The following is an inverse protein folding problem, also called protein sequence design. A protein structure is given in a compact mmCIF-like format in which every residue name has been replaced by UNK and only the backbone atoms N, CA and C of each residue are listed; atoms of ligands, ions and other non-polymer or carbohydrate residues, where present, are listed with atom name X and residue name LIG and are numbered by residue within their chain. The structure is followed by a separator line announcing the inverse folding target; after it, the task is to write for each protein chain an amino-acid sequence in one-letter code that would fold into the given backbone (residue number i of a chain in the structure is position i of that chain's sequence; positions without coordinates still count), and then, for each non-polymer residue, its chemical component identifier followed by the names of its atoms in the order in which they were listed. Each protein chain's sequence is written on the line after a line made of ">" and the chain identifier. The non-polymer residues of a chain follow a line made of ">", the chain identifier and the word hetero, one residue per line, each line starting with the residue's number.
data_IF_004854008320
#
_entry.id   IF_004854008320
#
_cell.length_a   1.000
_cell.length_b   1.000
_cell.length_c   1.000
_cell.angle_alpha   90.00
_cell.angle_beta   90.00
_cell.angle_gamma   90.00
#
_symmetry.space_group_name_H-M   'P 1'
#
loop_
_entity.id
_entity.type
_entity.pdbx_description
1 polymer ?
#
# COMPACT_ATOMS: atom_id res chain seq x y z
N UNK A 1 -18.06 -23.86 12.14
CA UNK A 1 -16.67 -24.15 12.03
C UNK A 1 -15.57 -24.79 13.07
N UNK A 2 -15.23 -25.99 12.89
CA UNK A 2 -14.27 -26.64 13.60
C UNK A 2 -12.93 -25.78 13.40
N UNK A 3 -12.65 -25.51 12.12
CA UNK A 3 -11.36 -24.59 12.11
C UNK A 3 -11.73 -23.62 11.08
N UNK A 4 -11.17 -22.56 11.09
CA UNK A 4 -10.66 -21.29 10.45
C UNK A 4 -9.77 -21.16 9.30
N UNK A 5 -10.31 -21.17 7.92
CA UNK A 5 -9.04 -21.10 6.82
C UNK A 5 -7.78 -20.30 7.02
N UNK A 6 -6.95 -20.53 6.44
CA UNK A 6 -5.65 -19.98 6.93
C UNK A 6 -5.91 -18.64 6.44
N UNK A 7 -4.97 -17.73 6.61
CA UNK A 7 -5.52 -16.08 6.67
C UNK A 7 -5.02 -15.93 5.43
N UNK A 8 -5.59 -15.31 4.79
CA UNK A 8 -5.27 -14.39 3.50
C UNK A 8 -4.81 -12.73 4.13
N UNK A 9 -3.98 -12.05 2.92
CA UNK A 9 -3.39 -11.38 2.66
C UNK A 9 -3.60 -10.52 1.65
N UNK A 10 -3.71 -9.12 1.91
CA UNK A 10 -3.21 -8.04 0.92
C UNK A 10 -1.90 -8.16 0.05
N UNK A 11 -1.72 -7.86 -0.81
CA UNK A 11 -0.04 -7.83 -1.48
C UNK A 11 0.53 -6.66 -0.95
N UNK A 12 1.72 -6.77 -0.26
CA UNK A 12 2.31 -6.00 0.17
C UNK A 12 3.55 -5.38 -1.06
N UNK A 13 3.41 -5.63 -2.36
CA UNK A 13 4.31 -5.13 -3.31
C UNK A 13 3.40 -4.27 -4.32
N UNK A 14 1.75 -4.78 -4.35
CA UNK A 14 0.89 -4.27 -5.37
C UNK A 14 -0.52 -4.06 -4.76
N UNK A 15 -1.15 -2.39 -4.83
CA UNK A 15 -2.30 -2.52 -4.17
C UNK A 15 -3.41 -3.10 -4.88
N UNK A 16 -3.24 -3.17 -5.89
CA UNK A 16 -4.39 -4.09 -7.42
C UNK A 16 -4.31 -5.69 -6.43
N UNK A 17 -3.32 -5.88 -5.95
CA UNK A 17 -3.87 -7.44 -5.54
C UNK A 17 -4.34 -7.51 -4.28
N UNK A 18 -5.75 -7.88 -3.52
CA UNK A 18 -6.24 -8.07 -2.38
C UNK A 18 -6.25 -9.53 -1.75
N UNK A 19 -6.21 -9.52 -0.73
CA UNK A 19 -7.19 -10.68 -0.01
C UNK A 19 -8.21 -11.61 -0.49
N UNK A 20 -8.75 -10.59 -1.39
CA UNK A 20 -10.28 -11.50 -2.11
C UNK A 20 -9.30 -11.72 -3.40
N UNK A 21 -8.87 -11.33 -3.64
CA UNK A 21 -8.17 -11.86 -5.18
C UNK A 21 -7.17 -12.71 -5.62
N UNK A 22 -6.67 -12.97 -3.75
CA UNK A 22 -5.29 -13.93 -4.07
C UNK A 22 -5.54 -15.39 -4.10
N UNK A 23 -6.73 -16.41 -4.75
CA UNK A 23 -6.69 -17.11 -5.72
C UNK A 23 -7.45 -17.08 -7.14
N UNK A 24 -7.26 -15.86 -7.44
CA UNK A 24 -7.48 -15.71 -8.97
C UNK A 24 -6.76 -16.63 -9.79
N UNK A 25 -7.02 -16.99 -10.43
CA UNK A 25 -6.40 -18.05 -11.38
C UNK A 25 -6.23 -17.02 -13.37
N UNK A 26 -6.51 -16.01 -13.35
CA UNK A 26 -6.48 -15.01 -14.22
C UNK A 26 -7.76 -14.81 -15.08
N UNK A 27 -8.13 -13.99 -15.71
CA UNK A 27 -9.23 -13.52 -16.21
C UNK A 27 -10.11 -14.85 -17.52
N UNK A 28 -11.33 -15.01 -16.80
CA UNK A 28 -12.31 -14.17 -16.29
C UNK A 28 -12.39 -14.21 -14.59
N UNK A 29 -11.31 -14.98 -14.06
CA UNK A 29 -11.69 -15.16 -12.51
C UNK A 29 -10.69 -13.86 -11.94
N UNK A 30 -11.84 -13.60 -10.89
CA UNK A 30 -11.27 -12.53 -9.93
C UNK A 30 -10.59 -12.98 -8.07
N UNK A 31 -10.65 -14.20 -8.49
CA UNK A 31 -10.14 -14.69 -6.86
C UNK A 31 -11.88 -14.55 -6.46
N UNK A 32 -12.43 -13.80 -5.64
CA UNK A 32 -14.11 -13.63 -5.23
C UNK A 32 -14.97 -13.80 -6.09
N UNK A 33 -15.22 -14.07 -7.58
CA UNK A 33 -16.19 -14.03 -8.22
C UNK A 33 -15.28 -13.86 -10.14
N UNK A 34 -16.87 -14.31 -10.55
CA UNK A 34 -16.47 -14.91 -12.37
C UNK A 34 -16.74 -13.74 -13.43
N UNK A 35 -16.31 -12.72 -13.95
CA UNK A 35 -16.45 -12.10 -14.99
C UNK A 35 -17.79 -12.91 -16.34
N UNK A 36 -18.89 -12.58 -16.47
CA UNK A 36 -19.56 -12.59 -17.02
C UNK A 36 -19.34 -11.80 -18.65
N UNK A 37 -19.30 -12.40 -19.97
CA UNK A 37 -19.02 -12.00 -20.72
C UNK A 37 -19.93 -11.46 -21.17
N UNK A 38 -21.48 -12.04 -20.81
CA UNK A 38 -22.83 -11.60 -21.51
C UNK A 38 -23.44 -10.38 -20.97
N UNK A 39 -23.18 -9.84 -19.64
CA UNK A 39 -23.78 -9.11 -18.65
C UNK A 39 -22.66 -7.98 -18.28
N UNK A 40 -21.52 -8.53 -18.74
CA UNK A 40 -20.76 -7.52 -18.30
C UNK A 40 -19.75 -6.92 -16.64
N UNK A 41 -20.61 -8.16 -16.00
CA UNK A 41 -19.94 -7.47 -14.59
C UNK A 41 -19.26 -9.27 -14.14
N UNK A 42 -18.89 -8.73 -12.78
CA UNK A 42 -18.49 -9.93 -12.08
C UNK A 42 -19.42 -10.71 -11.26
N UNK A 43 -19.71 -11.56 -10.95
CA UNK A 43 -20.50 -12.58 -10.41
C UNK A 43 -19.86 -13.05 -8.87
N UNK A 44 -20.19 -13.36 -7.84
CA UNK A 44 -19.51 -13.45 -6.77
C UNK A 44 -19.57 -15.03 -6.40
N UNK A 45 -18.78 -15.87 -6.58
CA UNK A 45 -18.95 -17.26 -6.18
C UNK A 45 -18.05 -17.80 -5.06
N UNK A 46 -17.26 -17.00 -4.14
CA UNK A 46 -16.84 -17.10 -3.01
C UNK A 46 -17.52 -16.57 -1.82
N UNK A 47 -17.45 -17.33 -0.44
CA UNK A 47 -18.17 -16.97 0.36
C UNK A 47 -16.88 -16.71 1.94
N UNK A 48 -16.44 -15.29 2.21
CA UNK A 48 -15.39 -15.13 2.98
C UNK A 48 -15.37 -15.13 4.52
N UNK A 49 -14.26 -15.60 5.66
CA UNK A 49 -14.59 -15.18 6.70
C UNK A 49 -13.65 -13.93 7.00
N UNK A 50 -14.12 -13.19 7.51
CA UNK A 50 -13.16 -11.88 8.19
C UNK A 50 -13.17 -11.25 9.30
N UNK A 51 -12.13 -10.82 10.07
CA UNK A 51 -12.26 -10.33 11.29
C UNK A 51 -12.25 -9.14 11.33
N UNK A 52 -13.32 -8.13 11.48
CA UNK A 52 -13.58 -6.79 12.08
C UNK A 52 -12.15 -6.30 12.73
N UNK A 53 -11.70 -4.54 12.47
CA UNK A 53 -11.11 -4.14 13.49
C UNK A 53 -11.66 -4.18 15.18
N UNK A 54 -12.99 -4.51 15.09
CA UNK A 54 -13.36 -4.83 16.83
C UNK A 54 -13.19 -6.66 17.26
N UNK A 55 -12.23 -7.25 16.18
CA UNK A 55 -12.28 -8.63 16.69
C UNK A 55 -13.21 -9.38 16.51
N UNK A 56 -14.36 -8.82 15.57
CA UNK A 56 -15.65 -9.78 15.55
C UNK A 56 -15.26 -10.81 14.52
N UNK A 57 -15.81 -11.74 13.90
CA UNK A 57 -15.93 -12.85 13.45
C UNK A 57 -16.78 -12.91 12.39
N UNK A 58 -17.15 -11.76 10.89
CA UNK A 58 -18.59 -12.14 10.33
C UNK A 58 -18.24 -13.01 9.04
N UNK A 59 -19.37 -13.33 8.19
CA UNK A 59 -19.06 -14.21 7.27
C UNK A 59 -19.26 -12.58 6.27
N UNK A 60 -18.85 -12.77 4.69
CA UNK A 60 -18.88 -11.43 3.97
C UNK A 60 -19.00 -11.83 2.54
N UNK A 61 -19.75 -12.23 1.83
CA UNK A 61 -20.21 -12.39 0.18
C UNK A 61 -20.09 -11.39 -0.53
N UNK A 62 -19.79 -11.00 -1.47
CA UNK A 62 -19.50 -9.72 -1.95
C UNK A 62 -20.27 -10.57 -3.76
N UNK A 63 -21.60 -10.02 -3.51
CA UNK A 63 -22.41 -10.99 -4.95
C UNK A 63 -22.20 -10.56 -6.28
N UNK A 64 -21.69 -9.67 -6.43
CA UNK A 64 -21.63 -9.14 -7.77
C UNK A 64 -20.66 -7.45 -7.79
N UNK A 65 -20.11 -7.22 -8.73
CA UNK A 65 -19.47 -6.10 -9.27
C UNK A 65 -20.44 -6.06 -10.60
N UNK A 66 -21.11 -4.57 -11.05
CA UNK A 66 -21.85 -4.32 -12.05
C UNK A 66 -21.53 -2.36 -12.12
N UNK A 67 -21.09 -2.35 -12.83
CA UNK A 67 -21.07 -0.68 -13.23
C UNK A 67 -20.41 0.33 -12.15
N UNK A 68 -19.19 -0.31 -12.17
CA UNK A 68 -18.76 0.15 -10.61
C UNK A 68 -19.32 0.09 -8.90
N UNK A 69 -20.43 -0.74 -9.31
CA UNK A 69 -21.40 -0.93 -7.89
C UNK A 69 -21.20 -1.80 -6.87
N UNK A 70 -20.18 -2.29 -6.17
CA UNK A 70 -20.19 -3.33 -5.61
C UNK A 70 -21.36 -3.60 -4.69
N UNK A 71 -22.47 -4.80 -4.97
CA UNK A 71 -23.26 -5.11 -4.22
C UNK A 71 -22.43 -6.80 -2.99
N UNK A 72 -22.78 -6.32 -1.93
CA UNK A 72 -22.14 -7.60 -1.16
C UNK A 72 -23.46 -7.75 0.06
N UNK A 73 -23.44 -9.08 0.63
CA UNK A 73 -23.89 -9.09 1.72
C UNK A 73 -22.81 -9.73 3.27
N UNK A 74 -23.30 -8.89 4.79
CA UNK A 74 -22.28 -9.83 5.57
C UNK A 74 -23.53 -10.36 6.52
N UNK A 75 -22.97 -10.78 7.75
CA UNK A 75 -23.96 -11.35 8.54
C UNK A 75 -22.56 -12.29 9.84
N UNK A 76 -23.32 -12.63 10.89
CA UNK A 76 -22.52 -13.34 12.38
C UNK A 76 -22.34 -14.88 11.61
N UNK A 77 -21.40 -15.55 11.92
CA UNK A 77 -20.85 -16.75 11.70
C UNK A 77 -21.83 -17.87 11.87
N UNK A 78 -22.96 -17.74 12.26
CA UNK A 78 -24.02 -18.10 12.65
C UNK A 78 -25.05 -18.14 11.38
N UNK A 79 -25.11 -16.88 10.94
CA UNK A 79 -25.75 -16.34 9.65
C UNK A 79 -26.68 -15.18 10.27
N UNK A 80 -26.49 -15.08 11.94
CA UNK A 80 -27.26 -13.86 12.39
C UNK A 80 -26.79 -12.99 11.65
N UNK A 81 -27.56 -11.43 11.80
CA UNK A 81 -27.49 -10.02 11.26
C UNK A 81 -27.21 -10.39 10.28
N UNK A 82 -28.09 -10.57 9.08
CA UNK A 82 -27.73 -10.72 7.79
C UNK A 82 -27.99 -9.08 7.09
N UNK A 83 -27.16 -8.53 6.74
CA UNK A 83 -27.11 -7.18 5.62
C UNK A 83 -26.56 -7.15 4.80
N UNK A 84 -27.72 -6.46 3.92
CA UNK A 84 -27.35 -6.51 2.59
C UNK A 84 -27.14 -4.89 2.47
N UNK A 85 -25.96 -4.77 1.43
CA UNK A 85 -25.30 -3.28 1.42
C UNK A 85 -24.55 -3.06 -0.37
N UNK A 86 -24.68 -1.86 -0.75
CA UNK A 86 -23.97 -1.64 -1.81
C UNK A 86 -23.09 -0.34 -1.43
N UNK A 87 -21.86 -0.61 -2.41
CA UNK A 87 -21.04 0.56 -2.45
C UNK A 87 -20.92 0.92 -3.76
N UNK A 88 -21.29 2.24 -4.11
CA UNK A 88 -20.82 2.98 -5.87
C UNK A 88 -19.39 3.66 -5.38
N UNK A 89 -18.61 2.65 -6.29
CA UNK A 89 -17.23 3.20 -6.38
C UNK A 89 -16.77 4.64 -7.66
N UNK A 90 -17.66 5.13 -7.89
CA UNK A 90 -18.09 6.13 -8.96
C UNK A 90 -17.70 7.27 -8.31
N UNK A 91 -18.57 7.40 -7.32
CA UNK A 91 -18.56 8.60 -6.31
C UNK A 91 -17.43 9.02 -6.12
N UNK A 92 -16.20 7.76 -6.30
CA UNK A 92 -14.90 7.98 -5.41
C UNK A 92 -13.65 7.52 -6.68
N UNK A 93 -14.31 8.19 -7.95
CA UNK A 93 -13.19 8.10 -9.34
C UNK A 93 -12.21 9.05 -8.83
N UNK A 94 -11.46 9.36 -8.08
CA UNK A 94 -10.58 10.05 -7.84
C UNK A 94 -9.63 9.66 -6.56
N UNK A 95 -10.16 8.58 -5.81
CA UNK A 95 -9.70 7.88 -4.70
C UNK A 95 -8.94 6.40 -5.21
N UNK A 96 -8.02 6.64 -4.69
CA UNK A 96 -7.55 4.86 -4.73
C UNK A 96 -7.88 3.78 -3.94
N UNK A 97 -8.72 4.23 -2.68
CA UNK A 97 -9.96 2.98 -2.75
C UNK A 97 -11.05 3.53 -1.92
N UNK A 98 -12.12 3.46 -1.62
CA UNK A 98 -12.84 3.39 -0.81
C UNK A 98 -13.07 2.41 0.02
N UNK A 99 -13.43 2.81 1.47
CA UNK A 99 -13.49 1.64 2.94
C UNK A 99 -15.28 1.54 3.43
N UNK A 100 -15.55 0.30 3.47
CA UNK A 100 -16.54 0.24 4.24
C UNK A 100 -16.29 -0.54 5.54
N UNK A 101 -16.83 0.28 6.54
CA UNK A 101 -16.73 -0.21 7.64
C UNK A 101 -18.28 -1.11 7.72
N UNK A 102 -17.48 -2.79 8.55
CA UNK A 102 -19.21 -3.73 8.68
C UNK A 102 -19.30 -3.69 9.91
N UNK A 103 -18.93 -2.97 10.74
CA UNK A 103 -18.91 -2.62 12.24
C UNK A 103 -20.11 -1.27 12.80
N UNK A 104 -19.93 -0.72 11.67
CA UNK A 104 -20.67 0.66 12.00
C UNK A 104 -22.01 0.71 10.30
N UNK A 105 -22.06 -0.25 9.63
CA UNK A 105 -22.29 -0.87 8.35
C UNK A 105 -22.26 0.89 7.03
N UNK A 106 -21.33 1.30 6.96
CA UNK A 106 -21.04 2.92 6.47
C UNK A 106 -19.86 2.98 5.44
N UNK A 107 -19.68 3.09 4.42
CA UNK A 107 -18.91 3.51 3.77
C UNK A 107 -18.13 4.77 4.07
N UNK A 108 -16.75 5.23 3.78
CA UNK A 108 -16.06 6.04 5.02
C UNK A 108 -14.93 6.42 3.65
N UNK A 109 -15.49 7.93 2.94
CA UNK A 109 -14.17 7.91 2.84
C UNK A 109 -13.08 9.00 3.22
N UNK A 110 -12.26 8.12 3.14
CA UNK A 110 -10.95 8.45 4.31
C UNK A 110 -9.42 9.10 3.78
N UNK A 111 -9.66 8.94 2.20
CA UNK A 111 -8.68 9.52 1.79
C UNK A 111 -8.31 10.98 0.73
N UNK A 112 -6.93 10.93 0.54
CA UNK A 112 -7.03 12.11 -0.79
C UNK A 112 -7.40 11.90 -1.66
N UNK A 113 -7.31 12.90 -2.51
CA UNK A 113 -7.22 12.29 -4.06
C UNK A 113 -6.13 11.52 -4.30
N UNK A 114 -6.14 10.51 -5.20
CA UNK A 114 -5.24 9.98 -5.85
C UNK A 114 -3.75 10.44 -6.14
N UNK A 115 -3.83 11.56 -6.42
CA UNK A 115 -2.70 12.33 -6.89
C UNK A 115 -2.22 13.38 -5.75
N UNK A 116 -2.89 13.33 -4.67
CA UNK A 116 -2.31 14.15 -3.67
C UNK A 116 -1.81 14.04 -2.38
N UNK A 117 -1.36 12.26 -2.11
CA UNK A 117 -0.34 11.45 -1.34
C UNK A 117 0.43 10.80 -2.50
N UNK A 118 1.63 10.63 -1.71
CA UNK A 118 2.91 9.98 -1.95
C UNK A 118 3.15 8.69 -1.38
N UNK A 119 3.18 8.38 0.19
CA UNK A 119 3.08 7.35 0.76
C UNK A 119 2.27 7.16 1.67
N UNK A 120 1.86 6.26 2.76
CA UNK A 120 0.91 6.13 3.68
C UNK A 120 1.98 5.49 4.53
N UNK A 121 1.80 5.30 5.80
CA UNK A 121 2.51 4.63 6.89
C UNK A 121 1.16 3.78 7.53
N UNK A 122 1.33 2.77 7.44
CA UNK A 122 0.94 1.69 7.95
C UNK A 122 1.08 0.18 8.25
N UNK A 123 0.16 -0.53 9.01
CA UNK A 123 0.86 -1.74 9.30
C UNK A 123 0.48 -3.07 7.99
N UNK A 124 1.26 -3.46 8.03
CA UNK A 124 0.95 -4.74 6.54
C UNK A 124 1.62 -5.90 6.52
N UNK A 125 1.04 -7.34 6.28
CA UNK A 125 1.91 -8.80 6.22
C UNK A 125 2.56 -8.49 5.08
N UNK A 126 4.00 -8.69 5.77
CA UNK A 126 4.81 -9.03 4.53
C UNK A 126 5.70 -10.72 4.66
N UNK A 127 6.14 -11.04 3.43
CA UNK A 127 6.84 -12.37 3.93
C UNK A 127 8.22 -12.15 4.77
N UNK A 128 8.15 -12.82 6.02
CA UNK A 128 9.42 -12.76 6.33
C UNK A 128 9.92 -14.45 6.42
N UNK A 129 11.26 -14.97 6.55
CA UNK A 129 11.80 -16.15 6.13
C UNK A 129 10.23 -17.23 5.79
N UNK A 130 9.90 -16.57 4.12
CA UNK A 130 8.12 -17.15 3.88
C UNK A 130 7.14 -17.91 4.75
N UNK A 131 7.07 -16.54 5.38
CA UNK A 131 5.99 -16.58 6.89
C UNK A 131 5.60 -15.02 6.76
N UNK A 132 4.18 -15.24 6.83
CA UNK A 132 3.28 -14.27 6.98
C UNK A 132 3.72 -13.36 8.30
N UNK A 133 4.09 -12.12 8.40
CA UNK A 133 4.62 -11.48 9.65
C UNK A 133 4.11 -10.06 9.31
N UNK A 134 3.57 -9.45 10.20
CA UNK A 134 2.57 -8.03 10.46
C UNK A 134 4.37 -6.92 10.60
N UNK A 135 4.12 -5.90 9.50
CA UNK A 135 5.17 -5.01 10.17
C UNK A 135 4.34 -3.40 10.13
N UNK A 136 5.04 -2.62 10.74
CA UNK A 136 5.02 -1.13 10.26
C UNK A 136 5.90 -0.21 9.87
N UNK A 137 5.68 0.09 8.61
CA UNK A 137 6.35 0.41 7.27
C UNK A 137 5.86 1.67 6.49
N UNK A 138 6.53 1.78 6.00
CA UNK A 138 5.57 2.81 4.25
C UNK A 138 5.13 1.94 3.14
N UNK A 139 3.99 2.22 2.86
CA UNK A 139 3.94 1.75 1.19
C UNK A 139 3.53 2.98 0.22
N UNK A 140 3.69 2.93 -0.84
CA UNK A 140 4.20 4.16 -1.82
C UNK A 140 2.50 3.75 -2.63
N UNK A 141 2.14 5.59 -3.37
CA UNK A 141 1.18 5.01 -3.97
C UNK A 141 1.77 4.73 -5.31
N UNK A 142 0.55 4.45 -5.89
CA UNK A 142 1.37 3.64 -7.75
C UNK A 142 1.64 5.02 -7.91
N UNK A 143 2.69 4.81 -8.99
CA UNK A 143 3.24 6.08 -9.71
C UNK A 143 4.48 6.69 -9.02
N UNK A 144 4.32 6.92 -7.73
CA UNK A 144 5.66 6.98 -7.20
C UNK A 144 6.79 6.00 -7.04
N UNK A 145 7.85 6.28 -7.82
CA UNK A 145 9.01 5.88 -7.94
C UNK A 145 10.43 5.54 -6.83
N UNK A 146 11.04 5.09 -5.95
CA UNK A 146 11.46 4.75 -5.40
C UNK A 146 12.92 4.17 -5.26
N UNK A 147 14.08 4.95 -4.97
CA UNK A 147 15.45 4.49 -5.03
C UNK A 147 15.96 4.30 -3.90
N UNK A 148 16.94 3.14 -3.43
CA UNK A 148 17.10 2.99 -2.30
C UNK A 148 19.00 3.16 -2.37
N UNK A 149 19.54 4.56 -1.62
CA UNK A 149 20.57 4.01 -1.22
C UNK A 149 21.47 3.99 0.21
N UNK A 150 21.44 2.63 0.47
CA UNK A 150 22.51 1.92 0.96
C UNK A 150 24.31 2.09 1.24
N UNK A 151 24.27 1.75 2.52
CA UNK A 151 25.60 1.71 2.84
C UNK A 151 26.33 3.10 2.45
N UNK A 152 25.54 4.50 2.55
CA UNK A 152 26.16 5.06 2.47
C UNK A 152 26.61 5.72 4.19
N UNK A 153 27.61 6.94 3.65
CA UNK A 153 28.38 7.34 4.89
C UNK A 153 27.33 8.67 5.49
N UNK A 154 26.59 9.42 5.14
CA UNK A 154 25.59 10.72 6.11
C UNK A 154 23.99 10.55 4.90
N UNK A 155 23.05 10.23 5.35
CA UNK A 155 22.01 9.95 4.85
C UNK A 155 21.77 11.53 4.58
N UNK A 156 21.76 12.73 5.67
CA UNK A 156 21.80 13.77 5.27
C UNK A 156 22.52 14.92 4.31
N UNK A 157 23.11 14.30 3.85
CA UNK A 157 24.11 15.25 3.32
C UNK A 157 24.31 14.57 1.35
N UNK A 158 23.69 13.16 1.39
CA UNK A 158 23.65 12.47 0.37
C UNK A 158 22.75 12.73 -1.07
N UNK A 159 23.30 13.18 -1.76
CA UNK A 159 22.42 13.83 -3.12
C UNK A 159 22.65 12.78 -4.60
N UNK A 160 23.77 12.16 -4.61
CA UNK A 160 23.52 10.91 -5.41
C UNK A 160 22.78 10.32 -6.10
N UNK A 161 21.38 10.84 -6.51
CA UNK A 161 20.25 9.68 -6.84
C UNK A 161 20.36 9.10 -8.16
N UNK A 162 21.37 9.98 -8.98
CA UNK A 162 21.31 9.60 -10.61
C UNK A 162 22.29 8.01 -10.64
N UNK A 163 22.68 7.40 -9.95
CA UNK A 163 23.48 6.20 -9.32
C UNK A 163 22.48 5.01 -8.74
N UNK A 164 21.39 5.37 -8.78
CA UNK A 164 20.54 4.68 -8.18
C UNK A 164 19.31 4.16 -9.25
N UNK A 165 18.79 2.62 -9.37
CA UNK A 165 17.45 2.44 -9.35
C UNK A 165 16.24 2.76 -9.10
N UNK A 166 15.80 3.31 -9.78
CA UNK A 166 14.00 3.52 -9.72
C UNK A 166 13.05 2.69 -9.82
N UNK A 167 12.28 2.17 -8.62
CA UNK A 167 11.35 1.11 -8.27
C UNK A 167 10.21 1.28 -8.07
N UNK A 168 9.19 0.32 -8.47
CA UNK A 168 7.74 0.87 -8.75
C UNK A 168 6.68 -0.13 -7.58
N UNK A 169 7.57 -0.85 -6.90
CA UNK A 169 7.11 -1.35 -5.85
C UNK A 169 6.63 -0.55 -4.79
N UNK A 170 5.45 -1.21 -4.24
CA UNK A 170 4.77 -0.25 -2.96
C UNK A 170 5.51 -0.15 -2.04
N UNK A 171 5.95 -1.07 -1.65
CA UNK A 171 7.14 -1.17 -0.30
C UNK A 171 8.04 -0.98 -0.55
N UNK A 172 8.64 0.02 -1.40
CA UNK A 172 10.34 -0.13 -1.72
C UNK A 172 10.81 0.61 -0.60
N UNK A 173 10.42 1.63 0.11
CA UNK A 173 10.81 2.27 1.66
C UNK A 173 10.31 0.71 1.96
N UNK A 174 9.33 0.42 2.70
CA UNK A 174 8.89 -0.90 3.48
C UNK A 174 8.98 -0.19 4.58
N UNK A 175 9.84 -1.23 5.89
CA UNK A 175 10.12 -1.81 6.83
C UNK A 175 11.65 -0.92 7.56
N UNK A 176 11.80 -1.96 6.41
CA UNK A 176 13.74 -2.35 7.31
C UNK A 176 14.82 -1.18 7.16
N UNK A 177 14.21 -0.32 7.32
CA UNK A 177 14.93 0.94 7.55
C UNK A 177 15.09 1.57 8.70
N UNK A 178 14.54 0.01 9.97
CA UNK A 178 14.62 -0.06 11.30
C UNK A 178 14.59 -0.93 12.25
N UNK A 179 15.43 -1.57 13.01
CA UNK A 179 15.55 -2.92 13.24
C UNK A 179 15.07 -2.55 14.95
N UNK A 180 14.34 -3.99 15.66
CA UNK A 180 14.40 -3.68 16.61
C UNK A 180 15.92 -4.24 17.62
N UNK A 181 16.15 -3.55 18.72
CA UNK A 181 17.72 -3.96 19.37
C UNK A 181 16.98 -4.96 21.27
N UNK A 182 16.44 -6.22 20.96
CA UNK A 182 16.55 -6.69 22.00
C UNK A 182 17.24 -6.79 23.54
N UNK A 183 18.43 -5.90 23.32
CA UNK A 183 18.87 -5.58 24.35
C UNK A 183 18.51 -4.19 25.61
N UNK A 184 18.00 -3.63 23.98
CA UNK A 184 17.77 -2.22 25.06
C UNK A 184 16.32 -2.32 24.39
N UNK A 185 15.18 -2.90 24.36
CA UNK A 185 14.28 -2.94 24.13
C UNK A 185 13.47 -1.65 23.31
N UNK A 186 14.78 -1.32 22.28
CA UNK A 186 13.94 -0.31 21.27
C UNK A 186 14.47 -0.42 20.18
N UNK A 187 13.77 0.34 18.99
CA UNK A 187 14.16 0.42 17.42
C UNK A 187 15.34 1.28 17.14
N UNK A 188 16.37 0.86 16.46
CA UNK A 188 17.41 1.17 15.96
C UNK A 188 17.06 1.92 14.70
N UNK A 189 17.50 3.14 14.22
CA UNK A 189 17.25 3.18 12.96
C UNK A 189 18.70 2.97 11.76
N UNK A 190 18.24 2.44 10.71
CA UNK A 190 19.40 2.66 9.73
C UNK A 190 19.95 3.76 9.20
N UNK A 191 20.99 4.33 9.86
CA UNK A 191 21.79 5.64 9.78
C UNK A 191 22.49 5.79 8.56
N UNK A 192 22.72 4.47 7.55
CA UNK A 192 23.32 4.30 6.25
C UNK A 192 22.99 4.35 5.33
N UNK A 193 21.72 5.10 5.27
CA UNK A 193 20.73 4.76 4.28
C UNK A 193 19.78 5.64 3.97
N UNK A 194 19.77 6.06 2.82
CA UNK A 194 18.18 7.41 2.71
C UNK A 194 17.41 6.75 1.23
N UNK A 195 16.21 7.28 0.96
CA UNK A 195 15.81 6.79 -0.11
C UNK A 195 15.20 8.37 -0.72
N UNK A 196 15.19 7.89 -2.60
CA UNK A 196 14.96 8.77 -3.05
C UNK A 196 13.83 8.62 -3.96
N UNK A 197 12.63 9.83 -3.87
CA UNK A 197 11.37 9.20 -4.11
C UNK A 197 11.05 10.33 -5.59
N UNK A 198 9.98 10.12 -6.32
CA UNK A 198 10.49 10.58 -7.32
C UNK A 198 8.56 10.51 -7.90
N UNK A 199 8.60 11.82 -7.73
CA UNK A 199 7.02 12.20 -7.70
C UNK A 199 6.01 12.64 -8.66
N UNK A 200 4.56 12.50 -8.84
CA UNK A 200 4.12 12.53 -10.13
C UNK A 200 4.39 13.50 -11.43
N UNK A 201 4.77 14.52 -10.83
CA UNK A 201 5.63 15.86 -11.61
C UNK A 201 7.10 15.31 -11.59
N UNK A 202 7.54 14.22 -11.44
CA UNK A 202 9.24 13.87 -11.38
C UNK A 202 10.13 14.76 -10.85
N UNK A 203 10.02 15.16 -9.97
CA UNK A 203 10.49 16.30 -8.80
C UNK A 203 10.93 14.56 -7.99
N UNK A 204 12.48 14.48 -7.43
CA UNK A 204 13.32 14.22 -6.66
C UNK A 204 12.93 14.66 -5.29
N UNK A 205 13.16 13.74 -4.44
CA UNK A 205 13.18 14.05 -2.83
C UNK A 205 13.83 12.68 -2.01
N UNK A 206 14.87 13.17 -0.97
CA UNK A 206 15.38 13.00 -0.10
C UNK A 206 14.60 12.51 1.00
N UNK A 207 14.70 11.25 0.98
CA UNK A 207 13.99 10.91 2.63
C UNK A 207 15.16 10.14 3.44
N UNK A 208 14.73 10.37 5.05
CA UNK A 208 15.49 9.52 5.69
C UNK A 208 14.64 9.45 6.91
N UNK A 209 14.78 8.17 7.85
CA UNK A 209 14.66 8.37 8.75
C UNK A 209 14.78 8.43 10.45
N UNK A 210 14.68 9.23 11.28
CA UNK A 210 15.53 9.31 12.61
C UNK A 210 15.22 8.67 13.80
N UNK A 211 13.75 8.31 13.63
CA UNK A 211 13.37 8.37 14.66
C UNK A 211 11.80 7.18 14.40
N UNK A 212 11.63 6.15 15.76
CA UNK A 212 10.87 5.13 15.67
C UNK A 212 10.11 4.87 17.19
N UNK A 213 9.15 5.49 17.30
CA UNK A 213 8.96 4.97 19.16
C UNK A 213 8.39 3.50 19.28
N UNK A 214 7.73 3.10 17.89
CA UNK A 214 6.86 1.47 18.47
C UNK A 214 5.62 1.43 17.53
N UNK A 215 5.28 0.34 17.13
CA UNK A 215 3.89 -0.15 16.37
C UNK A 215 2.64 0.39 17.17
N UNK A 216 2.77 0.41 19.06
CA UNK A 216 1.97 1.39 19.97
C UNK A 216 1.41 2.66 19.83
N UNK A 217 2.52 3.75 19.59
CA UNK A 217 2.46 4.90 19.03
C UNK A 217 2.78 5.64 17.41
N UNK A 218 3.11 4.34 17.06
CA UNK A 218 3.05 4.75 15.57
C UNK A 218 3.59 6.16 15.32
N UNK A 219 4.41 6.19 15.81
CA UNK A 219 5.15 7.45 15.80
C UNK A 219 6.73 7.45 15.02
N UNK A 220 6.66 8.23 14.09
CA UNK A 220 7.73 8.07 13.45
C UNK A 220 8.46 9.33 12.82
N UNK A 221 9.66 9.79 13.02
CA UNK A 221 10.42 11.13 12.66
C UNK A 221 11.24 11.39 11.26
N UNK A 222 11.36 11.68 10.58
CA UNK A 222 11.80 11.72 9.16
C UNK A 222 12.06 13.02 8.09
N UNK A 223 12.97 13.09 7.75
CA UNK A 223 13.59 14.34 6.85
C UNK A 223 13.29 14.21 5.96
N UNK A 224 12.44 15.14 5.30
CA UNK A 224 12.85 15.39 3.47
C UNK A 224 13.34 16.29 2.59
N UNK A 225 13.99 16.44 1.75
CA UNK A 225 14.94 17.02 0.98
C UNK A 225 14.02 17.36 -0.47
N UNK A 226 14.10 18.60 -1.25
CA UNK A 226 13.80 18.24 -2.75
C UNK A 226 15.34 18.44 -3.40
N UNK A 227 15.44 17.35 -3.73
CA UNK A 227 16.76 17.67 -4.87
C UNK A 227 16.87 18.38 -6.08
N UNK A 228 17.69 19.13 -6.47
CA UNK A 228 17.81 20.08 -7.24
C UNK A 228 18.61 19.10 -8.53
N UNK A 229 17.50 18.84 -9.46
CA UNK A 229 18.45 18.17 -10.66
C UNK A 229 19.05 19.54 -11.07
N UNK A 230 20.46 18.96 -11.34
CA UNK A 230 21.07 20.04 -11.57
C UNK A 230 21.06 19.66 -13.14
N UNK A 231 20.72 20.60 -13.88
CA UNK A 231 20.97 20.50 -15.71
C UNK A 231 22.19 21.17 -15.96
N UNK A 232 22.61 20.17 -16.59
CA UNK A 232 24.17 20.99 -16.77
C UNK A 232 23.43 20.68 -18.04
N UNK A 233 23.49 22.39 -18.53
CA UNK A 233 23.47 23.14 -19.67
C UNK A 233 24.89 22.70 -20.37
N UNK A 234 24.90 21.58 -21.24
CA UNK A 234 26.66 21.80 -22.22
C UNK A 234 26.40 22.97 -22.94
N UNK A 235 26.68 24.30 -23.03
CA UNK A 235 26.75 25.61 -23.22
C UNK A 235 28.29 24.84 -24.19
N UNK A 236 27.46 23.83 -25.51
CA UNK A 236 28.63 23.76 -26.51
C UNK A 236 28.26 24.60 -27.79
N UNK A 237 27.77 25.56 -27.70
CA UNK A 237 27.99 26.46 -28.71
C UNK A 237 28.81 28.30 -28.63
N UNK A 238 29.66 28.19 -28.49
CA UNK A 238 31.04 29.28 -28.83
C UNK A 238 31.51 29.03 -30.12
N UNK A 239 30.48 29.45 -31.43
CA UNK A 239 31.01 29.78 -32.59
C UNK A 239 31.60 31.08 -32.36
N UNK A 240 33.04 31.51 -32.26
CA UNK A 240 33.84 32.43 -32.92
C UNK A 240 33.60 32.70 -34.41
N UNK A 241 32.69 33.98 -34.49
CA UNK A 241 33.09 34.73 -35.85
C UNK A 241 34.20 35.04 -35.97
N UNK A 242 35.32 35.50 -36.11
CA UNK A 242 36.04 36.08 -37.28
C UNK A 242 35.56 37.02 -38.26
#
# INVERSE_FOLDING_TARGET
>A
INTLPSPQFNSDTDWSVGAFDINSSAFPDYGWGIYNMLTHNVVGDSLHIIKTTNGIWKKLWIEKLDAGVYFFKHANLDGTNLITQQVNTNNYSNKKFVYYDIDSDQTLDREPADDQWHFTFTKYITPVMNQPYSVTGLLCNEGIEVAKALQIGSPSSYTNFANHNFEHEINEIGYDWKTFDMGSFSYIINNSRCYFIKDFDNNVFRIYFTEFEGSSTGKISFNVSQMNSSVYINDKNKSTIN
#
